data_IF_418150383497
#
_entry.id   IF_418150383497
#
_cell.length_a   1.000
_cell.length_b   1.000
_cell.length_c   1.000
_cell.angle_alpha   90.00
_cell.angle_beta   90.00
_cell.angle_gamma   90.00
#
_symmetry.space_group_name_H-M   'P 1'
#
loop_
_entity.id
_entity.type
_entity.pdbx_description
1 polymer ?
#
# COMPACT_ATOMS: atom_id res chain seq x y z
N UNK A 1 0.29 22.32 -18.87
CA UNK A 1 1.37 22.09 -17.77
C UNK A 1 0.91 21.04 -16.81
N UNK A 2 1.92 19.83 -16.89
CA UNK A 2 1.27 19.14 -15.62
C UNK A 2 2.54 19.24 -14.34
N UNK A 3 2.56 19.02 -13.05
CA UNK A 3 3.19 18.58 -12.10
C UNK A 3 2.75 18.14 -10.66
N UNK A 4 3.34 17.46 -9.86
CA UNK A 4 2.88 16.90 -8.78
C UNK A 4 2.90 17.80 -7.49
N UNK A 5 2.24 17.61 -6.22
CA UNK A 5 2.30 18.52 -5.14
C UNK A 5 3.64 18.07 -4.63
N UNK A 6 4.45 16.88 -4.57
CA UNK A 6 5.47 16.62 -4.20
C UNK A 6 6.87 17.33 -4.71
N UNK A 7 6.56 17.79 -6.64
CA UNK A 7 7.53 18.02 -6.90
C UNK A 7 7.60 19.88 -6.77
N UNK A 8 6.04 19.92 -6.71
CA UNK A 8 6.46 21.45 -6.36
C UNK A 8 6.76 22.13 -4.66
N UNK A 9 6.81 21.05 -3.81
CA UNK A 9 7.23 21.37 -2.60
C UNK A 9 8.38 21.78 -2.32
N UNK A 10 10.00 21.25 -3.69
CA UNK A 10 10.86 21.10 -3.83
C UNK A 10 11.12 22.38 -3.85
N UNK A 11 10.52 23.54 -4.21
CA UNK A 11 10.51 25.00 -4.64
C UNK A 11 9.84 25.90 -3.68
N UNK A 12 8.13 25.65 -3.02
CA UNK A 12 7.91 26.20 -2.04
C UNK A 12 7.20 25.64 -1.18
N UNK A 13 7.19 25.86 0.18
CA UNK A 13 6.65 25.36 0.96
C UNK A 13 4.57 25.31 0.87
N UNK A 14 4.46 23.85 0.66
CA UNK A 14 2.82 23.67 1.27
C UNK A 14 2.39 23.44 2.10
N UNK A 15 3.07 23.47 3.51
CA UNK A 15 2.69 22.75 4.72
C UNK A 15 1.36 23.55 4.82
N UNK A 16 0.50 22.88 5.42
CA UNK A 16 -1.06 23.90 5.83
C UNK A 16 -1.89 24.01 4.64
N UNK A 17 -1.75 24.06 3.13
CA UNK A 17 -2.51 24.58 2.42
C UNK A 17 -3.26 23.26 2.26
N UNK A 18 -4.51 22.99 1.75
CA UNK A 18 -5.61 22.10 1.15
C UNK A 18 -4.92 21.95 -0.53
N UNK A 19 -5.74 20.84 -1.49
CA UNK A 19 -5.12 20.88 -2.78
C UNK A 19 -5.87 22.25 -3.38
N UNK A 20 -7.69 22.18 -2.76
CA UNK A 20 -8.54 23.66 -2.71
C UNK A 20 -7.77 24.64 -3.22
N UNK A 21 -7.04 24.76 -1.98
CA UNK A 21 -7.01 26.53 -1.68
C UNK A 21 -5.30 26.56 -2.53
N UNK A 22 -4.70 25.48 -2.84
CA UNK A 22 -3.52 25.90 -3.83
C UNK A 22 -4.35 25.98 -4.93
N UNK A 23 -4.95 24.97 -5.32
CA UNK A 23 -5.92 25.44 -6.47
C UNK A 23 -6.05 26.87 -7.08
N UNK A 24 -6.88 27.54 -5.85
CA UNK A 24 -7.45 28.50 -6.11
C UNK A 24 -6.66 29.83 -6.29
N UNK A 25 -5.42 29.37 -5.29
CA UNK A 25 -3.89 30.46 -5.56
C UNK A 25 -3.47 30.55 -6.78
N UNK A 26 -3.39 29.22 -6.70
CA UNK A 26 -2.53 29.02 -8.52
C UNK A 26 -3.65 29.84 -9.62
N UNK A 27 -4.90 29.95 -9.62
CA UNK A 27 -6.16 30.16 -10.25
C UNK A 27 -5.77 31.91 -10.26
N UNK A 28 -5.82 32.66 -8.97
CA UNK A 28 -5.66 33.69 -8.74
C UNK A 28 -4.48 34.65 -9.56
N UNK A 29 -3.60 33.40 -9.27
CA UNK A 29 -2.28 34.11 -10.00
C UNK A 29 -2.19 34.24 -11.30
N UNK A 30 -3.00 33.57 -11.85
CA UNK A 30 -2.94 33.51 -13.54
C UNK A 30 -3.01 32.43 -13.85
N UNK A 31 -2.46 31.18 -13.48
CA UNK A 31 -2.06 30.31 -13.67
C UNK A 31 -3.67 28.90 -13.44
N UNK A 32 -4.13 29.01 -14.45
CA UNK A 32 -5.93 28.24 -14.45
C UNK A 32 -5.47 26.83 -13.68
N UNK A 33 -6.19 25.98 -13.02
CA UNK A 33 -6.06 25.02 -12.49
C UNK A 33 -7.20 24.14 -13.53
N UNK A 34 -6.86 23.44 -14.63
CA UNK A 34 -7.81 23.04 -15.36
C UNK A 34 -8.11 21.38 -14.14
N UNK A 35 -7.44 21.21 -13.81
CA UNK A 35 -7.98 19.70 -13.37
C UNK A 35 -6.88 19.49 -12.63
N UNK A 36 -7.66 18.81 -10.88
CA UNK A 36 -6.77 18.12 -10.21
C UNK A 36 -6.60 16.13 -9.98
N UNK A 37 -6.32 15.46 -10.16
CA UNK A 37 -6.00 14.34 -10.45
C UNK A 37 -5.35 13.29 -9.46
N UNK A 38 -6.23 12.75 -8.50
CA UNK A 38 -4.81 11.99 -6.92
C UNK A 38 -4.76 10.92 -8.25
N UNK A 39 -3.11 10.36 -7.76
CA UNK A 39 -2.67 9.45 -8.05
C UNK A 39 -2.92 7.91 -7.76
N UNK A 40 -3.02 6.85 -8.48
CA UNK A 40 -2.64 5.62 -7.49
C UNK A 40 -4.13 5.53 -6.45
N UNK A 41 -5.07 6.04 -6.74
CA UNK A 41 -6.34 5.45 -5.53
C UNK A 41 -6.28 4.46 -5.66
N UNK A 42 -6.07 3.49 -6.11
CA UNK A 42 -6.89 2.34 -6.57
C UNK A 42 -5.40 1.34 -5.37
N UNK A 43 -4.42 2.08 -5.02
CA UNK A 43 -3.15 1.88 -4.01
C UNK A 43 -3.94 1.49 -2.60
N UNK A 44 -4.63 2.92 -2.52
CA UNK A 44 -5.01 2.92 -1.06
C UNK A 44 -5.37 1.95 -0.11
N UNK A 45 -5.99 1.15 -0.41
CA UNK A 45 -6.70 -0.09 0.42
C UNK A 45 -5.29 -0.82 0.81
N UNK A 46 -4.34 -0.93 -0.03
CA UNK A 46 -2.72 -1.17 0.85
C UNK A 46 -2.34 -0.99 1.26
N UNK A 47 -1.58 -1.95 2.68
CA UNK A 47 -1.16 -0.92 3.73
C UNK A 47 0.30 -1.38 3.70
N UNK A 48 1.42 -0.67 4.87
CA UNK A 48 2.56 -1.05 5.35
C UNK A 48 2.57 -1.82 5.93
N UNK A 49 3.18 -3.22 5.74
CA UNK A 49 3.20 -4.08 7.12
C UNK A 49 5.06 -4.74 7.52
N UNK A 50 5.07 -4.83 8.55
CA UNK A 50 6.55 -5.46 9.25
C UNK A 50 6.58 -7.09 8.90
N UNK A 51 7.40 -7.72 8.73
CA UNK A 51 7.20 -9.51 8.76
C UNK A 51 8.26 -9.67 10.22
N UNK A 52 6.92 -9.96 11.21
CA UNK A 52 7.38 -10.31 12.51
C UNK A 52 8.65 -11.28 12.56
N UNK A 53 7.79 -12.64 11.98
CA UNK A 53 8.65 -14.04 11.63
C UNK A 53 7.77 -14.35 10.20
N UNK A 54 9.28 -15.27 9.83
CA UNK A 54 8.87 -16.36 8.38
C UNK A 54 9.47 -17.21 8.73
N UNK A 55 8.65 -18.34 8.32
CA UNK A 55 8.91 -20.08 8.50
C UNK A 55 8.43 -20.59 7.32
N UNK A 56 9.45 -21.94 7.50
CA UNK A 56 8.72 -22.66 5.81
C UNK A 56 7.40 -23.14 6.30
N UNK A 57 6.54 -23.47 4.98
CA UNK A 57 5.18 -23.83 5.15
C UNK A 57 5.33 -25.51 5.57
N UNK A 58 4.99 -25.86 6.34
CA UNK A 58 4.49 -27.41 6.70
C UNK A 58 4.95 -28.63 5.37
N UNK A 59 3.59 -27.75 4.22
CA UNK A 59 3.55 -28.72 3.16
C UNK A 59 4.06 -28.19 1.41
N UNK A 60 4.77 -27.10 1.89
CA UNK A 60 5.08 -26.42 0.58
C UNK A 60 6.82 -25.92 0.73
N UNK A 61 7.73 -26.31 -0.03
CA UNK A 61 9.28 -25.94 -0.12
C UNK A 61 9.25 -24.48 -0.52
N UNK A 62 8.27 -24.08 -1.37
CA UNK A 62 8.44 -22.61 -1.98
C UNK A 62 7.78 -21.77 -1.61
N UNK A 63 7.11 -21.78 -0.42
CA UNK A 63 6.06 -20.97 0.59
C UNK A 63 6.40 -20.96 1.96
N UNK A 64 6.40 -19.58 2.57
CA UNK A 64 6.93 -19.47 3.74
C UNK A 64 5.02 -19.33 4.69
N UNK A 65 5.32 -19.08 5.89
CA UNK A 65 4.48 -18.63 7.00
C UNK A 65 4.68 -17.44 7.82
N UNK A 66 4.24 -16.46 6.83
CA UNK A 66 4.85 -14.77 7.94
C UNK A 66 3.73 -14.56 8.75
N UNK A 67 4.47 -14.15 9.75
CA UNK A 67 3.49 -13.31 10.92
C UNK A 67 3.75 -12.33 10.56
N UNK A 68 2.54 -10.92 10.61
CA UNK A 68 2.99 -9.92 9.95
C UNK A 68 2.25 -8.69 11.10
N UNK A 69 2.62 -7.71 11.34
CA UNK A 69 2.07 -6.71 11.71
C UNK A 69 1.31 -5.47 10.81
N UNK A 70 0.32 -4.90 11.46
CA UNK A 70 -0.08 -3.28 10.58
C UNK A 70 -0.36 -2.44 11.86
N UNK A 71 0.26 -2.13 11.86
CA UNK A 71 -0.20 -1.22 12.86
C UNK A 71 -0.24 -1.98 14.47
N UNK A 72 -1.28 -2.02 15.22
CA UNK A 72 -1.40 -2.76 16.51
C UNK A 72 -1.53 -4.35 16.25
N UNK A 73 -2.42 -4.61 14.87
CA UNK A 73 -3.15 -5.24 14.20
C UNK A 73 -2.13 -6.65 13.92
N UNK A 74 -2.10 -7.60 14.21
CA UNK A 74 -0.71 -8.80 13.60
C UNK A 74 -1.77 -10.07 12.62
N UNK A 75 -1.57 -10.37 11.56
CA UNK A 75 -1.65 -11.31 10.76
C UNK A 75 -0.98 -12.61 10.22
N UNK A 76 -1.41 -13.67 9.61
CA UNK A 76 -0.61 -14.96 9.13
C UNK A 76 -1.35 -14.75 7.70
N UNK A 77 0.00 -14.75 7.31
CA UNK A 77 -0.17 -14.43 5.54
C UNK A 77 0.66 -15.70 5.07
N UNK A 78 0.33 -16.41 3.94
CA UNK A 78 1.15 -17.28 3.51
C UNK A 78 1.62 -16.50 2.04
N UNK A 79 2.85 -16.34 2.05
CA UNK A 79 3.90 -15.98 1.11
C UNK A 79 4.83 -16.64 -0.01
N UNK A 80 4.97 -16.75 -1.07
CA UNK A 80 5.86 -17.34 -1.85
C UNK A 80 6.91 -16.62 -2.71
N UNK A 81 7.18 -15.14 -1.67
CA UNK A 81 8.14 -14.78 -2.40
C UNK A 81 9.74 -15.04 -1.41
N UNK A 82 10.61 -14.86 -2.30
CA UNK A 82 12.25 -15.95 -1.77
C UNK A 82 12.56 -14.84 -0.77
N UNK A 83 12.24 -13.67 -0.88
CA UNK A 83 12.86 -12.40 -0.32
C UNK A 83 12.24 -12.46 1.01
N UNK A 84 11.08 -12.81 1.66
CA UNK A 84 10.14 -12.68 2.62
C UNK A 84 10.87 -12.88 4.09
N UNK A 85 11.66 -12.29 4.94
CA UNK A 85 12.17 -12.79 5.93
C UNK A 85 11.84 -11.83 7.22
N UNK A 86 12.73 -11.97 8.26
CA UNK A 86 12.34 -11.51 9.58
C UNK A 86 12.54 -9.77 9.67
N UNK A 87 11.61 -8.93 9.69
CA UNK A 87 12.17 -7.54 10.10
C UNK A 87 11.65 -6.32 8.87
N UNK A 88 11.29 -7.51 7.52
CA UNK A 88 11.06 -7.37 6.16
C UNK A 88 10.17 -6.15 6.26
N UNK A 89 10.40 -4.67 5.99
CA UNK A 89 9.14 -4.11 5.60
C UNK A 89 8.81 -4.04 4.23
N UNK A 90 7.01 -4.13 3.71
CA UNK A 90 6.95 -4.47 2.66
C UNK A 90 5.55 -3.90 2.37
N UNK A 91 4.57 -3.99 1.33
CA UNK A 91 3.15 -3.76 1.40
C UNK A 91 2.27 -5.07 1.67
N UNK A 92 1.42 -4.92 1.78
CA UNK A 92 0.52 -5.70 2.19
C UNK A 92 -0.97 -5.52 1.82
N UNK A 93 -1.69 -6.65 1.48
CA UNK A 93 -3.73 -6.67 1.16
C UNK A 93 -4.14 -7.32 1.67
N UNK A 94 -4.81 -6.35 2.67
CA UNK A 94 -6.11 -7.56 3.53
C UNK A 94 -6.98 -7.61 3.08
N UNK A 95 -7.94 -8.88 3.49
CA UNK A 95 -9.22 -8.92 3.12
C UNK A 95 -9.72 -8.47 2.90
N UNK A 96 -10.70 -7.65 1.39
CA UNK A 96 -11.70 -7.13 1.22
C UNK A 96 -10.73 -5.96 0.55
N UNK A 97 -9.65 -6.24 0.35
CA UNK A 97 -8.77 -4.90 -0.67
C UNK A 97 -9.16 -5.59 -1.66
N UNK A 98 -9.03 -4.36 -3.03
CA UNK A 98 -9.33 -5.02 -4.25
C UNK A 98 -8.06 -4.09 -5.19
N UNK A 99 -7.54 -5.35 -5.50
CA UNK A 99 -6.07 -5.01 -6.25
C UNK A 99 -6.29 -3.97 -7.47
N UNK A 100 -5.47 -3.51 -8.19
CA UNK A 100 -5.36 -3.26 -9.06
C UNK A 100 -5.60 -4.39 -10.47
N UNK A 101 -6.63 -3.97 -11.74
CA UNK A 101 -6.83 -5.36 -11.76
C UNK A 101 -8.52 -6.11 -11.32
N UNK A 102 -8.81 -5.31 -10.28
CA UNK A 102 -10.31 -5.69 -9.93
C UNK A 102 -9.82 -7.19 -9.07
N UNK A 103 -9.00 -7.86 -8.73
CA UNK A 103 -8.84 -9.37 -7.65
C UNK A 103 -9.26 -8.51 -6.65
N UNK A 104 -10.12 -9.05 -5.60
CA UNK A 104 -10.60 -9.16 -4.24
C UNK A 104 -9.84 -9.98 -3.29
N UNK A 105 -8.89 -9.83 -2.80
CA UNK A 105 -8.46 -10.45 -1.74
C UNK A 105 -9.53 -10.99 -0.90
N UNK A 106 -9.24 -12.27 -0.61
CA UNK A 106 -9.77 -13.08 1.02
C UNK A 106 -8.82 -13.95 1.86
N UNK A 107 -9.55 -13.65 3.04
CA UNK A 107 -8.96 -14.90 3.77
C UNK A 107 -9.47 -16.24 2.98
N UNK A 108 -7.92 -17.16 2.49
CA UNK A 108 -8.00 -18.24 2.36
C UNK A 108 -7.02 -19.04 3.07
N UNK A 109 -7.45 -20.58 2.40
CA UNK A 109 -6.44 -21.51 3.00
C UNK A 109 -5.59 -22.21 1.74
N UNK A 110 -3.95 -21.73 2.45
CA UNK A 110 -3.03 -22.48 1.10
C UNK A 110 -2.42 -23.59 1.54
N UNK A 111 -2.75 -24.46 1.23
CA UNK A 111 -1.99 -26.07 1.28
C UNK A 111 -2.38 -26.28 3.21
N UNK A 112 -3.62 -26.07 3.82
CA UNK A 112 -3.50 -26.52 4.91
C UNK A 112 -3.51 -25.16 5.78
N UNK A 113 -2.53 -24.20 6.15
CA UNK A 113 -2.31 -23.05 6.68
C UNK A 113 -3.26 -21.80 6.11
N UNK A 114 -3.92 -20.98 6.98
CA UNK A 114 -4.90 -20.03 6.87
C UNK A 114 -4.42 -18.66 6.29
N UNK A 115 -4.16 -17.93 5.75
CA UNK A 115 -3.87 -16.72 5.34
C UNK A 115 -4.42 -15.48 4.63
N UNK A 116 -4.38 -14.52 5.60
CA UNK A 116 -4.86 -13.42 6.30
C UNK A 116 -4.78 -12.31 5.30
N UNK A 117 -4.26 -12.39 4.06
CA UNK A 117 -3.96 -11.17 3.41
C UNK A 117 -2.94 -12.05 2.38
N UNK A 118 -2.55 -11.01 1.80
CA UNK A 118 -1.42 -11.28 0.09
C UNK A 118 -0.73 -10.38 0.85
N UNK A 119 1.09 -10.73 0.60
CA UNK A 119 2.38 -9.89 0.67
C UNK A 119 3.04 -9.85 -0.70
#
# INVERSE_FOLDING_TARGET
MKFTTDWLQNYVDLDGLSLEELSDNLTMLGLEVEAVTPLHEELAPIKIARILQASPHPDADTLQVCKVTVGPDEYDIVCGAPNARNGLVTAVALPGTVLPGGHKIKKSKVRGVVSQGML
#
